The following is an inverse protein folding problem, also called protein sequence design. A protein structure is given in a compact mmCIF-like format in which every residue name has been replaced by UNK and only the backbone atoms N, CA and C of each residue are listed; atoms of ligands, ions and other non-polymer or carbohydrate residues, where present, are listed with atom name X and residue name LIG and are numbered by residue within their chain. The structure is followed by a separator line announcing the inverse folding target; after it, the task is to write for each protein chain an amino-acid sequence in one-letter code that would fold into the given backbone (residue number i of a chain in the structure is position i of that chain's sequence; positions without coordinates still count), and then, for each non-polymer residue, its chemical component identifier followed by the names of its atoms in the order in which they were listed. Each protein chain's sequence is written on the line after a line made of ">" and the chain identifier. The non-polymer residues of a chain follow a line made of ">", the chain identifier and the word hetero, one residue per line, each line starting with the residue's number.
data_IF_917956639634
#
_entry.id   IF_917956639634
#
_cell.length_a   1.000
_cell.length_b   1.000
_cell.length_c   1.000
_cell.angle_alpha   90.00
_cell.angle_beta   90.00
_cell.angle_gamma   90.00
#
_symmetry.space_group_name_H-M   'P 1'
#
loop_
_entity.id
_entity.type
_entity.pdbx_description
1 polymer ?
#
# COMPACT_ATOMS: atom_id res chain seq x y z
N UNK A 1 -74.75 33.10 29.44
CA UNK A 1 -74.32 32.13 29.95
C UNK A 1 -72.79 32.29 29.24
N UNK A 2 -71.67 32.91 30.39
CA UNK A 2 -70.48 32.76 30.22
C UNK A 2 -69.42 32.70 29.11
N UNK A 3 -68.47 33.50 28.97
CA UNK A 3 -67.44 33.76 27.88
C UNK A 3 -66.63 33.08 28.19
N UNK A 4 -65.36 32.88 27.67
CA UNK A 4 -64.19 32.14 27.75
C UNK A 4 -63.01 32.19 26.57
N UNK A 5 -62.29 32.82 25.67
CA UNK A 5 -61.05 33.08 26.02
C UNK A 5 -60.10 31.93 25.81
N UNK A 6 -59.01 32.12 24.70
CA UNK A 6 -57.64 31.33 24.52
C UNK A 6 -57.72 31.18 25.81
N UNK A 7 -55.85 30.44 25.39
CA UNK A 7 -54.76 30.07 24.25
C UNK A 7 -54.47 28.80 25.46
N UNK A 8 -53.85 27.83 24.55
CA UNK A 8 -52.78 27.11 25.07
C UNK A 8 -52.15 26.77 24.05
N UNK A 9 -50.49 27.13 23.80
CA UNK A 9 -49.47 26.42 24.44
C UNK A 9 -48.75 25.15 23.69
N UNK A 10 -47.52 26.18 22.14
CA UNK A 10 -46.48 25.49 22.67
C UNK A 10 -46.34 24.60 22.57
N UNK A 11 -45.12 24.19 21.85
CA UNK A 11 -44.39 22.85 22.37
C UNK A 11 -44.52 21.23 21.60
N UNK A 12 -43.84 21.11 20.59
CA UNK A 12 -43.08 20.42 20.43
C UNK A 12 -42.17 19.32 18.92
N UNK A 13 -41.38 19.85 18.78
CA UNK A 13 -40.15 19.02 17.65
C UNK A 13 -40.41 18.90 16.59
N UNK A 14 -39.49 19.97 15.62
CA UNK A 14 -38.99 19.18 14.22
C UNK A 14 -38.77 17.38 14.30
N UNK A 15 -38.69 16.79 13.05
CA UNK A 15 -38.62 15.69 12.74
C UNK A 15 -37.88 16.22 11.07
N UNK A 16 -37.22 16.68 11.01
CA UNK A 16 -36.52 16.76 9.81
C UNK A 16 -35.43 15.48 9.00
N UNK A 17 -35.03 14.66 8.62
CA UNK A 17 -34.24 13.40 8.04
C UNK A 17 -35.13 12.39 7.47
N UNK A 18 -35.65 12.82 7.24
CA UNK A 18 -36.31 11.00 6.09
C UNK A 18 -34.74 10.87 4.68
N UNK A 19 -33.96 10.42 5.43
CA UNK A 19 -32.70 10.01 4.79
C UNK A 19 -32.96 9.98 3.36
N UNK A 20 -33.14 10.39 2.44
CA UNK A 20 -32.69 9.85 0.91
C UNK A 20 -31.02 9.31 1.04
N UNK A 21 -30.52 8.30 0.13
CA UNK A 21 -29.12 8.37 0.02
C UNK A 21 -28.89 6.79 0.92
N UNK A 22 -29.51 6.07 0.10
CA UNK A 22 -28.97 4.67 -0.46
C UNK A 22 -27.79 4.91 -1.66
N UNK A 23 -26.47 5.12 -0.56
CA UNK A 23 -25.30 5.31 -1.26
C UNK A 23 -24.94 3.81 -1.51
N UNK A 24 -25.00 3.10 -2.83
CA UNK A 24 -24.72 2.14 -3.59
C UNK A 24 -23.39 2.04 -2.91
N UNK A 25 -22.92 1.18 -2.29
CA UNK A 25 -21.60 0.60 -2.24
C UNK A 25 -21.58 -0.28 -3.34
N UNK A 26 -20.41 0.06 -3.89
CA UNK A 26 -19.85 -0.34 -4.74
C UNK A 26 -18.39 -0.81 -3.96
N UNK A 27 -18.86 -2.32 -3.83
CA UNK A 27 -17.79 -2.92 -2.92
C UNK A 27 -16.77 -3.35 -3.83
N UNK A 28 -15.70 -3.26 -4.24
CA UNK A 28 -14.54 -3.85 -4.71
C UNK A 28 -13.76 -4.75 -3.78
N UNK A 29 -13.58 -5.91 -4.03
CA UNK A 29 -12.94 -6.87 -3.12
C UNK A 29 -11.63 -6.97 -4.53
N UNK A 30 -9.95 -6.78 -3.75
CA UNK A 30 -8.97 -6.67 -4.58
C UNK A 30 -7.98 -7.60 -4.03
N UNK A 31 -6.70 -7.55 -4.70
CA UNK A 31 -5.48 -8.13 -4.32
C UNK A 31 -4.38 -7.28 -5.07
N UNK A 32 -2.99 -7.20 -4.23
CA UNK A 32 -1.97 -6.53 -3.84
C UNK A 32 -0.60 -7.06 -3.54
N UNK A 33 0.22 -6.19 -3.80
CA UNK A 33 1.49 -6.57 -2.98
C UNK A 33 1.78 -4.97 -2.15
N UNK A 34 2.54 -5.69 -0.82
CA UNK A 34 2.93 -4.93 0.22
C UNK A 34 4.23 -4.94 -0.09
N UNK A 35 4.77 -3.92 -0.08
CA UNK A 35 6.80 -3.56 -0.34
C UNK A 35 7.17 -3.08 0.78
N UNK A 36 8.08 -4.26 1.09
CA UNK A 36 9.13 -3.74 2.62
C UNK A 36 10.57 -3.83 2.87
N UNK A 37 10.87 -3.06 3.44
CA UNK A 37 12.58 -3.45 3.50
C UNK A 37 12.96 -3.37 4.73
N UNK A 38 12.74 -4.53 5.27
CA UNK A 38 13.43 -4.81 6.71
C UNK A 38 14.58 -4.34 7.33
N UNK A 39 14.78 -3.61 8.34
CA UNK A 39 15.42 -2.75 8.68
C UNK A 39 16.42 -1.78 8.02
N UNK A 40 15.36 -1.07 6.82
CA UNK A 40 15.26 0.08 6.18
C UNK A 40 14.66 0.86 6.10
N UNK A 41 14.70 2.44 5.91
CA UNK A 41 13.59 3.30 6.01
C UNK A 41 13.08 3.30 4.57
N UNK A 42 12.30 2.58 4.62
CA UNK A 42 11.53 2.91 3.15
C UNK A 42 10.00 3.66 3.44
N UNK A 43 10.12 4.61 2.54
CA UNK A 43 9.25 5.79 2.99
C UNK A 43 8.00 5.77 1.70
N UNK A 44 6.69 5.58 1.54
CA UNK A 44 5.61 5.28 0.65
C UNK A 44 5.81 7.02 0.17
N UNK A 45 5.99 7.28 -1.34
CA UNK A 45 5.54 8.85 -1.89
C UNK A 45 4.35 8.94 -2.51
N UNK A 46 3.81 10.01 -1.51
CA UNK A 46 2.57 10.23 -1.35
C UNK A 46 2.50 11.34 -2.86
N UNK A 47 1.55 11.03 -3.64
CA UNK A 47 1.23 11.77 -5.19
C UNK A 47 0.35 10.71 -5.74
N UNK A 48 -0.21 11.18 -7.13
CA UNK A 48 -0.94 10.89 -8.05
C UNK A 48 0.10 10.34 -9.43
N UNK A 49 0.59 8.67 -9.20
CA UNK A 49 1.92 8.26 -9.88
C UNK A 49 1.05 6.78 -10.34
N UNK A 50 0.85 6.80 -11.77
CA UNK A 50 0.91 5.60 -12.46
C UNK A 50 1.04 3.92 -11.64
N UNK A 51 1.73 3.94 -11.12
CA UNK A 51 3.19 2.77 -10.19
C UNK A 51 2.84 4.04 -8.84
N UNK A 52 2.48 3.15 -8.35
CA UNK A 52 2.95 2.87 -6.35
C UNK A 52 4.56 3.14 -6.06
N UNK A 53 5.11 4.41 -5.68
CA UNK A 53 6.61 4.44 -5.44
C UNK A 53 6.84 4.47 -3.85
N UNK A 54 8.13 4.60 -3.38
CA UNK A 54 8.67 4.46 -2.26
C UNK A 54 10.14 4.74 -2.76
N UNK A 55 10.36 5.34 -1.59
CA UNK A 55 11.91 5.68 -1.47
C UNK A 55 12.22 5.24 -0.45
N UNK A 56 13.88 5.08 -0.05
CA UNK A 56 14.83 4.44 0.75
C UNK A 56 16.53 5.42 0.56
N UNK A 57 17.12 5.89 1.41
CA UNK A 57 18.39 6.30 1.31
C UNK A 57 19.09 5.03 1.85
N UNK A 58 20.49 5.01 0.82
CA UNK A 58 21.18 3.73 1.30
C UNK A 58 23.13 4.51 1.29
N UNK A 59 23.71 3.84 1.98
CA UNK A 59 24.90 4.28 1.90
C UNK A 59 25.96 3.21 0.36
N UNK A 60 26.84 3.75 -0.10
CA UNK A 60 27.65 2.52 -0.98
C UNK A 60 28.29 1.49 0.18
N UNK A 61 28.59 0.65 -0.46
CA UNK A 61 28.52 -0.53 0.48
C UNK A 61 27.53 -1.34 1.39
N UNK A 62 26.42 -0.27 2.10
CA UNK A 62 25.68 -1.10 2.44
C UNK A 62 24.37 -2.04 1.73
N UNK A 63 23.91 -2.96 2.40
CA UNK A 63 23.17 -4.13 1.94
C UNK A 63 21.34 -3.66 2.35
N UNK A 64 20.55 -3.96 1.29
CA UNK A 64 19.05 -3.93 1.79
C UNK A 64 18.55 -4.88 1.01
N UNK A 65 17.28 -5.71 2.08
CA UNK A 65 16.56 -6.55 1.27
C UNK A 65 14.99 -5.73 1.56
N UNK A 66 14.82 -6.29 -0.17
CA UNK A 66 13.22 -5.80 -0.41
C UNK A 66 12.54 -7.12 -0.20
N UNK A 67 11.43 -7.14 0.21
CA UNK A 67 10.57 -7.96 -0.43
C UNK A 67 9.59 -7.47 -0.17
N UNK A 68 8.18 -8.43 -1.59
CA UNK A 68 7.51 -7.99 -1.94
C UNK A 68 6.26 -8.97 -1.20
N UNK A 69 5.22 -8.86 -0.92
CA UNK A 69 3.81 -10.16 0.22
C UNK A 69 2.94 -9.71 -0.56
N UNK A 70 2.68 -10.90 -1.39
CA UNK A 70 0.97 -10.86 -2.16
C UNK A 70 0.28 -10.75 -0.89
N UNK A 71 -1.09 -10.04 -0.78
CA UNK A 71 -2.47 -9.60 -0.43
C UNK A 71 -3.80 -9.77 -1.09
N UNK A 72 -4.37 -10.28 -0.45
CA UNK A 72 -5.89 -10.26 -0.60
C UNK A 72 -6.25 -9.32 0.47
N UNK A 73 -7.21 -8.84 -0.48
CA UNK A 73 -8.40 -7.61 0.25
C UNK A 73 -9.62 -7.84 0.61
N UNK A 74 -9.75 -8.66 1.29
CA UNK A 74 -11.17 -9.18 1.79
C UNK A 74 -11.99 -8.14 1.97
N UNK A 75 -13.59 -7.74 1.94
CA UNK A 75 -14.45 -7.59 2.20
C UNK A 75 -14.79 -7.08 3.17
N UNK A 76 -14.31 -6.22 4.19
CA UNK A 76 -15.02 -5.60 5.35
C UNK A 76 -14.11 -6.83 6.37
N UNK A 77 -12.85 -7.11 5.71
CA UNK A 77 -11.64 -7.92 6.98
C UNK A 77 -10.74 -7.14 6.72
N UNK A 78 -9.55 -7.62 7.87
CA UNK A 78 -8.17 -7.18 6.94
C UNK A 78 -7.69 -7.88 6.21
N UNK A 79 -6.78 -7.00 5.31
CA UNK A 79 -5.60 -7.68 4.56
C UNK A 79 -5.26 -8.91 4.79
N UNK A 80 -5.22 -10.27 4.36
CA UNK A 80 -4.44 -11.91 4.74
C UNK A 80 -3.38 -11.67 3.59
N UNK A 81 -2.34 -12.47 3.91
CA UNK A 81 -1.35 -12.74 2.58
C UNK A 81 -2.07 -14.04 2.02
N UNK A 82 -0.92 -13.81 0.90
CA UNK A 82 -1.46 -14.94 -0.20
C UNK A 82 -0.13 -15.06 -1.24
N UNK A 83 0.04 -16.19 -1.82
CA UNK A 83 0.71 -16.17 -2.95
C UNK A 83 0.38 -15.49 -4.26
N UNK A 84 1.37 -14.61 -5.00
CA UNK A 84 1.38 -14.38 -5.92
C UNK A 84 1.88 -15.51 -6.73
N UNK A 85 0.57 -15.42 -8.00
CA UNK A 85 1.41 -16.37 -9.31
C UNK A 85 2.46 -16.17 -10.02
N UNK A 86 3.07 -14.66 -9.69
CA UNK A 86 4.69 -14.40 -10.76
C UNK A 86 5.00 -13.53 -9.76
N UNK A 87 6.19 -13.47 -9.55
CA UNK A 87 6.95 -12.06 -9.41
C UNK A 87 8.70 -11.92 -9.51
N UNK A 88 8.93 -10.55 -9.77
CA UNK A 88 10.53 -10.70 -10.15
C UNK A 88 11.06 -8.81 -10.21
N UNK A 89 12.10 -8.98 -9.15
CA UNK A 89 12.74 -7.28 -9.03
C UNK A 89 13.48 -7.54 -10.38
N UNK A 90 13.73 -5.80 -10.53
CA UNK A 90 14.17 -5.54 -12.00
C UNK A 90 14.92 -4.14 -11.15
N UNK A 91 16.16 -4.32 -11.18
CA UNK A 91 17.38 -3.42 -10.83
C UNK A 91 18.37 -3.06 -11.74
N UNK A 92 19.47 -1.56 -11.49
CA UNK A 92 20.31 -0.98 -12.48
C UNK A 92 21.06 -1.77 -12.09
N UNK A 93 22.23 -3.08 -12.24
CA UNK A 93 23.66 -3.57 -12.35
C UNK A 93 24.35 -3.27 -12.25
N UNK A 94 24.82 -1.62 -12.68
CA UNK A 94 25.70 -0.82 -12.68
C UNK A 94 25.90 -0.29 -11.19
N UNK A 95 25.18 -0.38 -10.69
CA UNK A 95 24.41 0.77 -9.37
C UNK A 95 24.24 -0.58 -8.34
N UNK A 96 23.81 -1.69 -8.26
CA UNK A 96 23.43 -2.60 -7.29
C UNK A 96 23.74 -4.23 -8.09
N UNK A 97 24.42 -4.74 -6.96
CA UNK A 97 25.30 -5.89 -6.64
C UNK A 97 24.02 -7.05 -5.99
N UNK A 98 23.66 -8.00 -6.43
CA UNK A 98 22.99 -9.33 -5.44
C UNK A 98 24.02 -9.82 -5.06
N UNK A 99 23.11 -9.25 -3.85
CA UNK A 99 24.10 -10.17 -2.15
C UNK A 99 23.21 -11.16 -1.47
N UNK A 100 24.03 -11.68 -1.06
CA UNK A 100 23.39 -13.55 -0.39
C UNK A 100 21.93 -12.98 0.36
N UNK A 101 20.62 -13.63 -0.20
CA UNK A 101 19.82 -12.98 0.18
C UNK A 101 19.57 -14.04 1.50
N UNK A 102 19.95 -13.21 2.67
CA UNK A 102 19.38 -13.55 3.92
C UNK A 102 18.05 -13.63 4.65
N UNK A 103 17.63 -14.72 5.34
CA UNK A 103 16.19 -14.53 5.65
C UNK A 103 15.42 -15.80 5.25
N UNK A 104 14.30 -15.76 6.25
CA UNK A 104 13.16 -17.42 6.08
C UNK A 104 11.72 -16.37 5.61
N UNK A 105 12.17 -16.43 4.04
CA UNK A 105 10.94 -16.39 3.14
C UNK A 105 9.75 -17.14 3.15
N UNK A 106 8.34 -16.92 3.66
CA UNK A 106 7.23 -18.14 2.93
C UNK A 106 7.02 -17.89 1.79
N UNK A 107 6.24 -18.56 1.24
CA UNK A 107 5.45 -18.91 -0.09
C UNK A 107 4.92 -17.55 -0.51
N UNK A 108 4.15 -16.74 0.51
CA UNK A 108 3.52 -15.38 0.19
C UNK A 108 4.82 -14.24 -0.19
N UNK A 109 5.97 -14.59 -0.28
CA UNK A 109 6.81 -13.72 -0.28
C UNK A 109 8.15 -13.67 -1.31
N UNK A 110 8.32 -12.50 -2.11
CA UNK A 110 9.47 -12.84 -2.81
C UNK A 110 10.46 -11.61 -2.51
N UNK A 111 11.38 -11.74 -2.04
CA UNK A 111 12.73 -10.89 -1.74
C UNK A 111 13.95 -10.74 -2.37
N UNK A 112 14.90 -9.88 -2.39
CA UNK A 112 15.73 -9.76 -3.46
C UNK A 112 16.72 -8.91 -1.92
N UNK A 113 18.16 -9.31 -1.90
CA UNK A 113 18.86 -8.90 -1.35
C UNK A 113 19.97 -8.04 -2.30
N UNK A 114 20.26 -6.49 -2.02
CA UNK A 114 20.66 -5.90 -3.26
C UNK A 114 22.27 -5.14 -2.41
N UNK A 115 23.04 -4.85 -2.81
CA UNK A 115 24.06 -4.31 -2.10
C UNK A 115 24.57 -2.95 -3.50
N UNK A 116 24.69 -2.18 -2.33
CA UNK A 116 24.97 -0.71 -3.03
C UNK A 116 26.46 -0.39 -3.65
N UNK A 117 26.39 -0.51 -4.45
CA UNK A 117 28.09 -0.56 -5.30
C UNK A 117 28.76 1.11 -5.57
N UNK A 118 27.73 1.91 -6.09
CA UNK A 118 27.80 3.32 -7.05
C UNK A 118 26.59 4.20 -6.03
N UNK A 119 27.31 5.71 -5.82
CA UNK A 119 26.39 6.45 -5.36
C UNK A 119 25.73 6.96 -6.45
N UNK A 120 24.65 8.14 -6.33
CA UNK A 120 23.49 8.38 -7.37
C UNK A 120 22.04 7.71 -6.64
N UNK A 121 20.94 8.18 -7.72
CA UNK A 121 20.06 7.54 -7.49
C UNK A 121 19.80 6.40 -8.46
N UNK A 122 19.23 5.47 -8.19
CA UNK A 122 18.99 4.48 -9.06
C UNK A 122 17.54 3.74 -8.67
N UNK A 123 16.57 3.37 -9.21
CA UNK A 123 15.07 2.67 -9.10
C UNK A 123 15.31 1.06 -9.23
N UNK A 124 15.03 0.39 -7.75
CA UNK A 124 14.38 -0.69 -8.32
C UNK A 124 12.89 -1.38 -8.49
N UNK A 125 12.65 -1.47 -9.17
CA UNK A 125 11.41 -2.37 -9.78
C UNK A 125 10.59 -3.51 -9.57
N UNK A 126 9.49 -3.71 -8.37
CA UNK A 126 8.99 -4.93 -8.41
C UNK A 126 7.70 -5.15 -9.70
N UNK A 127 7.74 -6.30 -10.09
CA UNK A 127 6.48 -6.69 -11.55
C UNK A 127 5.97 -7.81 -10.84
N UNK A 128 4.75 -7.70 -10.50
CA UNK A 128 4.06 -9.38 -9.98
C UNK A 128 2.39 -9.30 -10.59
N UNK A 129 2.44 -10.61 -10.31
CA UNK A 129 0.89 -10.89 -11.06
C UNK A 129 0.41 -11.78 -9.38
N UNK A 130 -1.11 -11.50 -9.10
CA UNK A 130 -1.86 -12.35 -8.01
C UNK A 130 -3.79 -11.88 -8.21
N UNK A 131 -4.22 -12.98 -8.02
CA UNK A 131 -5.27 -13.21 -8.75
C UNK A 131 -5.44 -12.69 -10.25
N UNK A 132 -4.72 -12.91 -11.44
CA UNK A 132 -4.61 -12.62 -12.38
C UNK A 132 -4.25 -11.25 -12.85
N UNK A 133 -4.04 -10.10 -11.73
CA UNK A 133 -4.19 -8.97 -11.73
C UNK A 133 -2.28 -8.89 -11.55
N UNK A 134 -2.19 -7.60 -12.98
CA UNK A 134 -0.48 -7.58 -12.61
C UNK A 134 -0.28 -6.22 -11.73
N UNK A 135 0.51 -5.92 -11.32
CA UNK A 135 1.00 -4.95 -10.32
C UNK A 135 2.59 -4.61 -10.65
N UNK A 136 2.85 -3.30 -10.13
CA UNK A 136 4.09 -2.69 -10.60
C UNK A 136 4.53 -1.67 -9.12
N UNK A 137 5.39 -1.90 -8.62
CA UNK A 137 6.03 -0.93 -7.49
C UNK A 137 7.13 -0.50 -8.10
N UNK A 138 7.90 1.10 -7.91
CA UNK A 138 8.89 1.22 -7.93
C UNK A 138 9.19 1.88 -6.03
N UNK A 139 10.88 1.34 -5.87
CA UNK A 139 11.56 1.45 -4.49
C UNK A 139 12.97 2.47 -5.68
N UNK A 140 12.76 4.20 -5.17
CA UNK A 140 14.02 4.72 -5.63
C UNK A 140 14.70 4.73 -4.69
N UNK A 141 16.02 3.95 -4.30
CA UNK A 141 17.08 4.08 -3.72
C UNK A 141 18.35 5.49 -4.31
N UNK A 142 18.46 6.31 -3.04
CA UNK A 142 19.34 7.53 -3.04
C UNK A 142 20.54 6.65 -2.51
N UNK A 143 21.77 6.40 -2.87
CA UNK A 143 22.60 5.85 -2.66
C UNK A 143 23.63 7.23 -2.53
N UNK A 144 24.04 7.52 -0.89
CA UNK A 144 24.71 8.31 -0.83
C UNK A 144 26.21 7.68 0.10
N UNK A 145 27.43 8.52 -0.58
CA UNK A 145 28.63 8.12 0.09
C UNK A 145 28.79 7.71 1.70
#
# INVERSE_FOLDING_TARGET
>A
MIRTRQPMRLGMLALVVSACLSVGECWASGATFEITAPGSNLRAVVGEFDVPRFTAQVKVGQVITLVSQGKILPRGAAPQPSAGEAGTWIFDDEKLEIDATEGKFDKTQIAITLKAVQPGETRVRFVGKILGYPHKFDVNLIVTK
#
